data_IF_775496117985
#
_entry.id   IF_775496117985
#
_cell.length_a   1.000
_cell.length_b   1.000
_cell.length_c   1.000
_cell.angle_alpha   90.00
_cell.angle_beta   90.00
_cell.angle_gamma   90.00
#
_symmetry.space_group_name_H-M   'P 1'
#
loop_
_entity.id
_entity.type
_entity.pdbx_description
1 polymer ?
#
# COMPACT_ATOMS: atom_id res chain seq x y z
N UNK A 1 -9.89 -17.81 -9.47
CA UNK A 1 -7.97 -17.23 -9.64
C UNK A 1 -7.45 -17.70 -7.82
N UNK A 2 -6.38 -17.83 -7.80
CA UNK A 2 -5.77 -17.81 -6.40
C UNK A 2 -6.01 -16.86 -5.91
N UNK A 3 -6.35 -16.67 -4.29
CA UNK A 3 -6.13 -15.60 -3.12
C UNK A 3 -4.89 -15.66 -2.60
N UNK A 4 -3.73 -15.08 -2.71
CA UNK A 4 -2.50 -15.12 -1.82
C UNK A 4 -2.73 -14.41 -0.89
N UNK A 5 -2.47 -14.91 0.48
CA UNK A 5 -2.35 -13.52 1.99
C UNK A 5 -1.72 -14.18 2.65
N UNK A 6 -0.78 -12.79 3.21
CA UNK A 6 0.54 -12.35 4.47
C UNK A 6 -0.13 -11.69 5.57
N UNK A 7 0.49 -12.53 6.40
CA UNK A 7 0.72 -11.47 7.97
C UNK A 7 1.81 -11.72 8.39
N UNK A 8 2.49 -10.40 9.07
CA UNK A 8 3.62 -10.68 9.36
C UNK A 8 3.40 -9.56 10.81
N UNK A 9 4.51 -9.94 11.78
CA UNK A 9 4.24 -9.28 13.20
C UNK A 9 5.43 -8.54 12.79
N UNK A 10 5.25 -7.14 13.67
CA UNK A 10 6.10 -6.20 12.68
C UNK A 10 6.25 -5.89 14.84
N UNK A 11 7.46 -5.11 14.80
CA UNK A 11 7.72 -4.14 16.37
C UNK A 11 7.60 -3.33 15.58
N UNK A 12 6.14 -2.21 15.78
CA UNK A 12 6.41 -0.90 15.37
C UNK A 12 4.85 -0.44 15.49
N UNK A 13 4.82 0.63 16.12
CA UNK A 13 3.55 1.07 16.32
C UNK A 13 2.88 1.37 15.13
N UNK A 14 1.22 1.82 15.14
CA UNK A 14 0.14 1.72 13.88
C UNK A 14 1.13 3.38 13.00
N UNK A 15 1.21 4.25 13.54
CA UNK A 15 1.43 5.44 13.37
C UNK A 15 3.10 5.25 12.54
N UNK A 16 3.63 4.60 13.32
CA UNK A 16 5.18 4.59 12.08
C UNK A 16 4.55 3.82 10.71
N UNK A 17 4.03 2.63 10.87
CA UNK A 17 3.30 1.74 10.04
C UNK A 17 2.79 2.48 8.62
N UNK A 18 1.55 3.48 9.45
CA UNK A 18 0.72 3.91 8.38
C UNK A 18 1.75 5.02 7.70
N UNK A 19 2.67 5.55 8.50
CA UNK A 19 3.92 7.00 7.49
C UNK A 19 4.49 6.29 6.50
N UNK A 20 5.05 4.92 6.91
CA UNK A 20 6.08 4.52 5.57
C UNK A 20 5.21 3.94 4.64
N UNK A 21 3.89 3.42 4.26
CA UNK A 21 3.01 3.23 3.55
C UNK A 21 2.54 4.64 3.19
N UNK A 22 2.57 5.43 3.44
CA UNK A 22 2.42 6.74 2.44
C UNK A 22 3.39 7.09 2.07
N UNK A 23 4.90 7.09 3.00
CA UNK A 23 6.15 7.35 1.89
C UNK A 23 6.37 6.72 0.92
N UNK A 24 5.82 5.26 0.64
CA UNK A 24 6.30 4.54 0.17
C UNK A 24 5.22 4.86 -1.73
N UNK A 25 4.00 5.36 -1.36
CA UNK A 25 3.32 5.69 -1.99
C UNK A 25 3.96 7.14 -2.72
N UNK A 26 4.59 7.91 -2.17
CA UNK A 26 5.25 9.27 -2.73
C UNK A 26 6.49 8.90 -3.17
N UNK A 27 7.15 8.07 -2.84
CA UNK A 27 8.82 7.87 -3.01
C UNK A 27 8.44 6.01 -3.39
N UNK A 28 8.07 5.63 -4.04
CA UNK A 28 8.45 4.19 -4.29
C UNK A 28 9.53 3.41 -4.76
N UNK A 29 9.93 4.44 -5.46
CA UNK A 29 11.74 3.95 -5.74
C UNK A 29 12.41 3.70 -4.56
N UNK A 30 11.89 3.77 -3.21
CA UNK A 30 13.23 3.61 -2.11
C UNK A 30 12.77 2.22 -1.73
N UNK A 31 11.41 1.49 -1.83
CA UNK A 31 10.69 0.37 -1.47
C UNK A 31 10.63 -0.71 -2.86
N UNK A 32 10.71 -0.40 -4.13
CA UNK A 32 10.42 -1.36 -5.10
C UNK A 32 11.77 -1.18 -5.74
N UNK A 33 12.74 -2.29 -5.29
CA UNK A 33 13.60 -2.72 -6.23
C UNK A 33 13.70 -2.67 -7.57
N UNK A 34 14.45 -1.90 -8.70
CA UNK A 34 14.01 -2.00 -10.38
C UNK A 34 12.72 -0.44 -10.68
N UNK A 35 12.86 -0.13 -9.85
CA UNK A 35 11.73 1.25 -10.37
C UNK A 35 12.51 2.04 -11.22
N UNK A 36 12.56 2.90 -12.66
CA UNK A 36 13.07 3.65 -12.92
C UNK A 36 12.58 4.83 -13.07
N UNK A 37 11.23 4.55 -13.69
CA UNK A 37 10.30 5.68 -13.98
C UNK A 37 8.79 5.26 -13.02
N UNK A 38 8.63 6.59 -12.72
CA UNK A 38 7.03 6.61 -11.53
C UNK A 38 6.08 7.51 -12.24
N UNK A 39 5.12 7.34 -12.97
CA UNK A 39 3.98 8.80 -13.42
C UNK A 39 2.72 8.77 -12.73
N UNK A 40 2.69 9.80 -11.85
CA UNK A 40 1.18 9.63 -11.17
C UNK A 40 0.18 10.07 -12.31
N UNK A 41 -0.75 9.26 -13.00
CA UNK A 41 -1.68 9.34 -13.98
C UNK A 41 -2.81 9.98 -12.89
N UNK A 42 -3.27 10.09 -11.76
CA UNK A 42 -4.95 10.22 -11.11
C UNK A 42 -4.15 10.80 -9.73
N UNK A 43 -4.76 11.38 -8.96
CA UNK A 43 -4.01 12.18 -7.91
C UNK A 43 -5.64 12.89 -7.53
N UNK A 44 -6.59 12.37 -6.45
CA UNK A 44 -7.21 12.18 -6.14
C UNK A 44 -7.96 12.26 -4.29
N UNK A 45 -8.95 12.66 -3.71
CA UNK A 45 -8.97 12.59 -2.57
C UNK A 45 -9.73 10.78 -2.17
N UNK A 46 -10.08 10.39 -3.21
CA UNK A 46 -10.08 9.11 -2.54
C UNK A 46 -9.13 8.04 -2.96
N UNK A 47 -8.58 7.93 -4.25
CA UNK A 47 -7.67 7.21 -4.85
C UNK A 47 -6.19 8.26 -5.28
N UNK A 48 -4.93 7.51 -5.87
CA UNK A 48 -4.62 8.00 -6.59
C UNK A 48 -4.18 6.47 -7.84
N UNK A 49 -3.76 6.92 -8.63
CA UNK A 49 -3.30 6.07 -10.00
C UNK A 49 -1.83 6.20 -10.44
N UNK A 50 -1.43 5.57 -10.26
CA UNK A 50 0.42 5.73 -10.67
C UNK A 50 0.40 4.66 -11.79
N UNK A 51 1.68 4.65 -12.96
CA UNK A 51 2.22 3.97 -13.67
C UNK A 51 4.00 3.86 -13.41
N UNK A 52 4.13 2.47 -13.13
CA UNK A 52 5.71 2.51 -12.56
C UNK A 52 6.45 1.97 -13.64
N UNK A 53 7.44 1.94 -14.09
CA UNK A 53 8.48 1.18 -15.05
C UNK A 53 9.37 0.38 -13.97
N UNK A 54 8.81 -0.84 -14.37
CA UNK A 54 10.25 -1.55 -13.42
C UNK A 54 11.09 -2.96 -14.41
N UNK A 55 12.08 -2.11 -14.90
CA UNK A 55 12.99 -3.29 -15.33
C UNK A 55 12.81 -3.85 -16.61
N UNK A 56 13.24 -5.09 -16.24
CA UNK A 56 12.65 -6.25 -17.51
C UNK A 56 10.87 -6.60 -17.17
N UNK A 57 10.32 -6.03 -16.43
CA UNK A 57 8.73 -6.79 -16.19
C UNK A 57 7.52 -5.14 -16.97
N UNK A 58 8.57 -4.36 -17.27
CA UNK A 58 7.69 -3.56 -18.17
C UNK A 58 7.43 -2.74 -16.94
N UNK A 59 5.86 -1.99 -17.88
CA UNK A 59 4.89 -1.03 -16.88
C UNK A 59 3.72 -1.49 -16.43
N UNK A 60 3.64 -1.50 -15.31
CA UNK A 60 2.82 -1.38 -14.00
C UNK A 60 1.79 -0.51 -13.66
N UNK A 61 0.59 -0.82 -13.84
CA UNK A 61 -0.18 0.42 -13.44
C UNK A 61 -0.95 -0.12 -11.71
N UNK A 62 -1.05 0.79 -10.90
CA UNK A 62 -1.81 0.58 -9.69
C UNK A 62 -2.46 1.90 -9.75
N UNK A 63 -3.42 1.27 -8.46
CA UNK A 63 -4.84 2.15 -8.21
C UNK A 63 -4.33 2.08 -6.27
N UNK A 64 -4.73 2.88 -5.87
CA UNK A 64 -4.49 2.62 -4.54
C UNK A 64 -5.48 3.75 -4.26
N UNK A 65 -6.26 2.97 -3.13
CA UNK A 65 -7.13 3.32 -2.08
C UNK A 65 -6.84 2.94 -0.68
N UNK A 66 -7.35 4.15 0.05
CA UNK A 66 -7.16 3.77 1.82
C UNK A 66 -8.47 4.47 2.28
N UNK A 67 -8.72 3.78 3.74
CA UNK A 67 -9.95 3.86 4.13
C UNK A 67 -9.31 4.45 5.49
N UNK A 68 -9.71 5.79 6.13
CA UNK A 68 -9.49 6.65 6.87
C UNK A 68 -10.33 6.20 7.92
N UNK A 69 -10.55 4.90 8.41
CA UNK A 69 -11.86 4.62 9.14
C UNK A 69 -11.38 4.58 10.51
N UNK A 70 -12.11 5.98 11.51
CA UNK A 70 -10.74 5.92 12.77
C UNK A 70 -11.80 5.12 14.02
N UNK A 71 -12.52 4.02 13.15
CA UNK A 71 -13.01 2.94 14.22
C UNK A 71 -12.11 2.30 14.39
N UNK A 72 -11.74 1.32 15.57
CA UNK A 72 -10.68 0.70 15.98
C UNK A 72 -10.62 -0.55 15.43
N UNK A 73 -10.36 -0.91 14.52
CA UNK A 73 -10.26 -1.81 14.12
C UNK A 73 -10.40 -2.35 12.45
N UNK A 74 -9.24 -2.93 12.19
CA UNK A 74 -8.76 -3.50 10.23
C UNK A 74 -8.72 -2.06 9.37
N UNK A 75 -7.71 -1.33 9.14
CA UNK A 75 -7.62 -1.07 7.67
C UNK A 75 -7.02 -1.92 6.53
N UNK A 76 -8.25 -1.67 5.34
CA UNK A 76 -7.83 -2.62 4.39
C UNK A 76 -6.88 -1.95 3.11
N UNK A 77 -6.32 -2.20 2.59
CA UNK A 77 -5.44 -1.95 1.35
C UNK A 77 -5.51 -2.89 0.43
N UNK A 78 -6.25 -2.37 -0.74
CA UNK A 78 -6.32 -3.20 -1.94
C UNK A 78 -5.61 -2.56 -2.66
N UNK A 79 -4.46 -3.89 -3.41
CA UNK A 79 -3.91 -3.03 -4.91
C UNK A 79 -4.43 -3.84 -5.88
N UNK A 80 -4.56 -3.27 -7.11
CA UNK A 80 -5.05 -3.81 -8.60
C UNK A 80 -4.24 -5.25 -9.18
N UNK A 81 -3.45 -5.84 -8.50
CA UNK A 81 -3.26 -6.98 -9.08
C UNK A 81 -3.45 -7.97 -8.16
N UNK A 82 -4.66 -7.90 -7.21
CA UNK A 82 -5.52 -8.46 -6.85
C UNK A 82 -5.42 -9.26 -5.05
N UNK A 83 -3.89 -8.94 -4.97
CA UNK A 83 -3.72 -8.87 -3.59
C UNK A 83 -4.46 -8.36 -2.35
N UNK A 84 -5.15 -8.39 -1.44
CA UNK A 84 -5.79 -8.00 -0.56
C UNK A 84 -4.99 -8.34 0.87
N UNK A 85 -4.37 -7.04 1.24
CA UNK A 85 -4.04 -7.50 2.41
C UNK A 85 -4.88 -6.68 3.48
N UNK A 86 -5.17 -8.30 4.63
CA UNK A 86 -6.34 -7.82 5.81
C UNK A 86 -5.36 -7.93 6.85
N UNK A 87 -5.38 -6.64 7.67
CA UNK A 87 -4.08 -6.86 8.75
C UNK A 87 -6.04 -6.16 10.09
N UNK A 88 -5.64 -7.83 10.86
CA UNK A 88 -6.16 -7.67 11.92
C UNK A 88 -5.12 -6.99 12.93
N UNK A 89 -6.18 -5.79 13.61
CA UNK A 89 -5.68 -4.87 15.23
C UNK A 89 -6.55 -5.22 15.82
N UNK A 90 -5.41 -5.77 17.12
CA UNK A 90 -5.86 -5.69 18.62
C UNK A 90 -5.52 -4.01 19.12
N UNK A 91 -6.69 -3.17 19.41
CA UNK A 91 -5.97 -1.79 20.26
C UNK A 91 -5.69 -2.32 21.56
N UNK A 92 -4.30 -1.39 21.92
CA UNK A 92 -4.35 -1.50 22.73
C UNK A 92 -4.76 -0.38 23.91
N UNK A 93 -5.58 -0.85 24.52
CA UNK A 93 -6.44 -0.13 25.32
C UNK A 93 -4.97 0.60 26.82
N UNK A 94 -5.08 1.77 26.74
CA UNK A 94 -4.47 2.28 28.20
C UNK A 94 -5.63 2.08 28.99
#
# INVERSE_FOLDING_TARGET
MPNIEHTEKINATFLTVWKLMLDKIEHPSNYTPGVSNVVLVENTSEYIIREMTLGDLGSIRERITWDDDDSPGIGKVTYIFGDIHNGLWFGCTT
#
